data_IF_757995493974
#
_entry.id   IF_757995493974
#
_cell.length_a   1.000
_cell.length_b   1.000
_cell.length_c   1.000
_cell.angle_alpha   90.00
_cell.angle_beta   90.00
_cell.angle_gamma   90.00
#
_symmetry.space_group_name_H-M   'P 1'
#
loop_
_entity.id
_entity.type
_entity.pdbx_description
1 polymer ?
#
# COMPACT_ATOMS: atom_id res chain seq x y z
N UNK A 1 -10.70 -27.57 -12.33
CA UNK A 1 -9.90 -28.52 -11.04
C UNK A 1 -9.52 -27.65 -9.96
N UNK A 2 -8.51 -27.19 -10.06
CA UNK A 2 -7.55 -26.35 -9.00
C UNK A 2 -8.24 -25.64 -8.08
N UNK A 3 -9.14 -24.71 -8.44
CA UNK A 3 -10.20 -24.08 -7.81
C UNK A 3 -10.97 -24.71 -7.18
N UNK A 4 -11.49 -25.88 -7.66
CA UNK A 4 -12.63 -26.70 -7.02
C UNK A 4 -11.94 -27.72 -6.02
N UNK A 5 -10.57 -28.15 -6.11
CA UNK A 5 -10.25 -28.52 -5.06
C UNK A 5 -9.36 -27.76 -4.02
N UNK A 6 -8.50 -26.79 -4.19
CA UNK A 6 -8.45 -25.30 -3.14
C UNK A 6 -10.03 -24.75 -2.44
N UNK A 7 -11.30 -25.00 -2.84
CA UNK A 7 -12.28 -24.16 -2.17
C UNK A 7 -12.92 -25.73 -1.27
N UNK A 8 -12.29 -27.23 -1.57
CA UNK A 8 -12.92 -27.82 -0.43
C UNK A 8 -11.88 -27.66 0.33
N UNK A 9 -10.70 -27.36 0.80
CA UNK A 9 -9.68 -27.28 2.01
C UNK A 9 -10.66 -26.57 3.09
N UNK A 10 -10.66 -27.05 4.44
CA UNK A 10 -11.70 -26.33 5.44
C UNK A 10 -10.53 -26.65 6.72
N UNK A 11 -9.76 -25.69 7.05
CA UNK A 11 -9.12 -25.93 8.43
C UNK A 11 -9.56 -26.71 9.10
N UNK A 12 -11.13 -26.78 9.51
CA UNK A 12 -12.23 -26.95 10.91
C UNK A 12 -12.00 -28.59 10.46
N UNK A 13 -12.38 -28.75 9.33
CA UNK A 13 -12.46 -30.24 8.82
C UNK A 13 -10.84 -30.93 9.48
N UNK A 14 -11.20 -32.27 10.48
CA UNK A 14 -10.22 -32.78 10.73
C UNK A 14 -10.01 -34.39 10.10
N UNK A 15 -10.74 -34.68 8.76
CA UNK A 15 -10.64 -35.71 8.13
C UNK A 15 -9.51 -35.57 6.94
N UNK A 16 -9.08 -36.62 6.98
CA UNK A 16 -7.45 -36.99 5.96
C UNK A 16 -7.92 -35.65 4.99
N UNK A 17 -8.71 -35.86 4.54
CA UNK A 17 -9.06 -34.94 2.78
C UNK A 17 -8.02 -34.18 2.78
N UNK A 18 -8.41 -32.71 3.81
CA UNK A 18 -7.14 -31.77 3.66
C UNK A 18 -6.06 -32.07 3.61
N UNK A 19 -5.19 -32.98 4.01
CA UNK A 19 -3.82 -33.53 3.76
C UNK A 19 -3.57 -33.87 2.21
N UNK A 20 -4.42 -34.00 1.51
CA UNK A 20 -4.91 -35.04 0.10
C UNK A 20 -5.07 -33.75 -0.31
N UNK A 21 -5.46 -32.97 -0.28
CA UNK A 21 -5.95 -31.60 -0.73
C UNK A 21 -4.77 -30.67 -1.03
N UNK A 22 -3.74 -30.88 0.21
CA UNK A 22 -2.47 -29.87 0.15
C UNK A 22 -1.49 -30.66 -0.37
N UNK A 23 -1.33 -31.85 -0.46
CA UNK A 23 -0.52 -32.69 -1.10
C UNK A 23 -1.22 -32.84 -2.78
N UNK A 24 -2.12 -32.80 -3.65
CA UNK A 24 -2.30 -32.59 -4.61
C UNK A 24 -1.90 -30.90 -5.18
N UNK A 25 -2.17 -30.05 -4.52
CA UNK A 25 -1.82 -28.86 -4.89
C UNK A 25 -0.55 -28.75 -4.84
N UNK A 26 0.67 -29.60 -3.78
CA UNK A 26 1.52 -29.38 -3.45
C UNK A 26 2.09 -30.44 -4.81
N UNK A 27 1.69 -30.69 -5.54
CA UNK A 27 1.71 -31.81 -6.72
C UNK A 27 1.67 -31.03 -8.26
N UNK A 28 0.26 -30.47 -8.45
CA UNK A 28 0.19 -29.21 -9.16
C UNK A 28 1.54 -28.24 -9.30
N UNK A 29 1.80 -27.72 -8.06
CA UNK A 29 2.50 -26.79 -8.26
C UNK A 29 4.40 -27.02 -9.25
N UNK A 30 4.34 -28.15 -9.58
CA UNK A 30 5.13 -29.06 -10.31
C UNK A 30 4.91 -29.52 -11.80
N UNK A 31 3.52 -29.09 -12.04
CA UNK A 31 3.65 -29.58 -13.11
C UNK A 31 4.22 -28.71 -14.10
N UNK A 32 4.51 -29.35 -15.61
CA UNK A 32 5.17 -29.00 -16.62
C UNK A 32 4.45 -27.86 -17.46
N UNK A 33 2.93 -27.54 -16.96
CA UNK A 33 1.94 -26.34 -17.61
C UNK A 33 2.75 -25.24 -16.20
N UNK A 34 3.27 -24.45 -16.85
CA UNK A 34 3.31 -22.84 -15.87
C UNK A 34 2.17 -22.69 -15.55
N UNK A 35 1.18 -22.51 -16.25
CA UNK A 35 -0.25 -21.90 -15.40
C UNK A 35 -1.00 -22.80 -14.45
N UNK A 36 -0.78 -24.28 -15.00
CA UNK A 36 -1.50 -25.13 -13.79
C UNK A 36 -0.14 -25.08 -12.56
N UNK A 37 0.79 -25.03 -12.67
CA UNK A 37 1.98 -24.88 -11.44
C UNK A 37 1.90 -23.58 -10.58
N UNK A 38 1.54 -22.16 -11.25
CA UNK A 38 1.35 -20.71 -10.82
C UNK A 38 0.16 -20.68 -10.22
N UNK A 39 -1.35 -21.22 -10.37
CA UNK A 39 -1.99 -21.46 -9.96
C UNK A 39 -2.07 -21.73 -8.59
N UNK A 40 -1.61 -23.83 -8.49
CA UNK A 40 -1.37 -24.42 -7.81
C UNK A 40 -0.63 -23.77 -6.42
N UNK A 41 0.33 -23.31 -6.79
CA UNK A 41 1.28 -22.68 -5.70
C UNK A 41 0.80 -21.31 -4.93
N UNK A 42 0.32 -20.62 -5.54
CA UNK A 42 -0.48 -19.40 -5.00
C UNK A 42 -2.11 -20.31 -4.62
N UNK A 43 -2.71 -21.09 -5.01
CA UNK A 43 -3.56 -22.12 -4.09
C UNK A 43 -3.41 -22.56 -2.99
N UNK A 44 -2.58 -22.96 -2.84
CA UNK A 44 -1.43 -23.91 -1.63
C UNK A 44 -1.39 -22.76 -0.67
N UNK A 45 -0.65 -21.95 -0.85
CA UNK A 45 0.15 -21.05 0.00
C UNK A 45 -1.04 -19.94 0.39
N UNK A 46 -1.94 -19.76 0.18
CA UNK A 46 -3.31 -18.94 0.29
C UNK A 46 -4.41 -19.63 1.12
N UNK A 47 -4.81 -21.09 0.96
CA UNK A 47 -5.39 -22.13 1.53
C UNK A 47 -5.00 -23.16 2.20
N UNK A 48 -3.48 -23.65 1.89
CA UNK A 48 -3.13 -24.46 3.52
C UNK A 48 -2.27 -23.28 4.56
N UNK A 49 -2.01 -21.93 4.27
CA UNK A 49 -1.23 -21.35 4.92
C UNK A 49 -0.15 -21.41 5.08
N UNK A 50 0.75 -21.31 6.38
CA UNK A 50 1.76 -21.94 6.55
C UNK A 50 2.12 -23.13 6.86
N UNK A 51 2.63 -24.00 5.97
CA UNK A 51 3.19 -25.39 6.04
C UNK A 51 4.72 -25.60 6.28
N UNK A 52 5.77 -26.03 6.70
CA UNK A 52 6.76 -25.84 6.50
C UNK A 52 7.01 -26.36 5.04
N UNK A 53 7.53 -25.77 4.25
CA UNK A 53 8.40 -25.73 2.87
C UNK A 53 7.06 -25.40 1.93
N UNK A 54 5.96 -24.61 2.51
CA UNK A 54 5.02 -23.40 1.30
C UNK A 54 6.06 -22.50 1.09
N UNK A 55 7.05 -21.85 1.34
CA UNK A 55 7.92 -21.25 1.00
C UNK A 55 8.74 -21.79 -0.34
N UNK A 56 9.00 -23.02 -0.28
CA UNK A 56 9.47 -23.57 -1.88
C UNK A 56 8.69 -24.00 -2.46
N UNK A 57 7.49 -24.29 -2.38
CA UNK A 57 6.75 -24.41 -3.11
C UNK A 57 6.97 -22.99 -3.71
N UNK A 58 6.54 -21.99 -3.24
CA UNK A 58 6.33 -20.64 -3.90
C UNK A 58 8.10 -20.20 -4.86
N UNK A 59 8.79 -20.23 -3.92
CA UNK A 59 10.59 -20.34 -4.73
C UNK A 59 10.44 -21.04 -5.87
N UNK A 60 10.47 -22.29 -5.80
CA UNK A 60 10.00 -23.61 -7.12
C UNK A 60 9.43 -22.71 -8.45
N UNK A 61 8.48 -22.47 -7.84
CA UNK A 61 7.26 -21.49 -9.11
C UNK A 61 8.08 -20.47 -9.19
N UNK A 62 8.96 -19.77 -8.65
CA UNK A 62 9.34 -18.07 -9.24
C UNK A 62 10.33 -18.72 -9.87
N UNK A 63 11.03 -19.65 -9.48
CA UNK A 63 12.34 -20.70 -10.35
C UNK A 63 11.82 -20.75 -12.02
N UNK A 64 11.09 -21.69 -11.75
CA UNK A 64 10.38 -22.13 -13.31
C UNK A 64 10.10 -21.24 -13.65
N UNK A 65 9.70 -19.90 -13.59
CA UNK A 65 9.22 -19.25 -14.09
C UNK A 65 7.46 -19.30 -14.16
N UNK A 66 6.94 -20.02 -13.23
CA UNK A 66 5.47 -20.41 -13.17
C UNK A 66 4.55 -19.32 -11.92
N UNK A 67 5.09 -18.57 -11.18
CA UNK A 67 5.13 -17.49 -11.09
C UNK A 67 5.93 -15.94 -11.56
N UNK A 68 5.45 -15.10 -11.79
CA UNK A 68 6.81 -13.55 -11.66
C UNK A 68 7.21 -13.24 -9.94
N UNK A 69 7.88 -11.97 -10.41
CA UNK A 69 8.26 -11.56 -8.83
C UNK A 69 7.58 -11.37 -7.82
N UNK A 70 6.16 -10.29 -8.98
CA UNK A 70 5.16 -9.50 -7.98
C UNK A 70 4.53 -10.25 -7.51
N UNK A 71 4.06 -11.58 -8.01
CA UNK A 71 2.90 -12.80 -7.41
C UNK A 71 3.86 -13.50 -6.41
N UNK A 72 5.34 -13.76 -6.19
CA UNK A 72 5.97 -14.59 -5.27
C UNK A 72 5.69 -13.78 -4.21
N UNK A 73 6.33 -12.58 -4.13
CA UNK A 73 5.89 -11.76 -2.90
C UNK A 73 4.74 -11.28 -2.50
N UNK A 74 4.17 -11.09 -3.29
CA UNK A 74 2.44 -11.04 -2.86
C UNK A 74 1.98 -12.32 -2.13
N UNK A 75 2.20 -13.20 -2.26
CA UNK A 75 1.56 -14.49 -1.63
C UNK A 75 2.99 -14.80 -0.22
N UNK A 76 3.99 -14.65 -0.37
CA UNK A 76 5.26 -14.27 0.75
C UNK A 76 4.43 -13.54 1.75
N UNK A 77 3.78 -12.26 1.56
CA UNK A 77 3.52 -11.56 2.29
C UNK A 77 1.82 -12.14 3.03
N UNK A 78 1.31 -13.30 2.24
CA UNK A 78 -0.17 -13.35 2.77
C UNK A 78 0.34 -14.29 3.85
N UNK A 79 1.52 -15.32 3.94
CA UNK A 79 1.74 -16.28 4.66
C UNK A 79 2.53 -15.99 5.57
N UNK A 80 2.74 -14.24 6.11
CA UNK A 80 3.15 -13.65 7.03
C UNK A 80 2.56 -13.74 8.44
N UNK A 81 1.04 -14.02 7.99
CA UNK A 81 0.44 -13.86 9.69
C UNK A 81 0.39 -15.11 9.98
N UNK A 82 -0.04 -16.62 9.20
CA UNK A 82 0.16 -17.54 9.16
C UNK A 82 1.34 -18.02 10.18
N UNK A 83 2.29 -17.74 9.70
CA UNK A 83 4.19 -18.22 9.61
C UNK A 83 4.28 -18.14 11.33
N UNK A 84 5.15 -19.00 12.04
CA UNK A 84 6.16 -19.00 12.86
C UNK A 84 6.78 -18.09 12.85
N UNK A 85 6.92 -17.33 14.42
CA UNK A 85 7.63 -15.85 14.41
C UNK A 85 8.87 -15.99 13.54
N UNK A 86 9.96 -16.82 13.57
CA UNK A 86 11.54 -16.98 12.76
C UNK A 86 11.17 -16.70 11.55
N UNK A 87 9.75 -17.28 10.61
CA UNK A 87 9.93 -17.20 8.98
C UNK A 87 8.64 -15.61 8.94
N UNK A 88 8.30 -15.65 10.07
CA UNK A 88 8.07 -14.05 9.52
C UNK A 88 8.57 -12.97 9.80
N UNK A 89 9.84 -12.94 10.25
CA UNK A 89 11.27 -12.41 10.29
C UNK A 89 11.81 -12.48 8.96
N UNK A 90 11.75 -13.96 8.29
CA UNK A 90 12.76 -13.99 7.16
C UNK A 90 11.83 -13.70 5.99
N UNK A 91 10.47 -13.73 6.12
CA UNK A 91 9.72 -13.28 5.01
C UNK A 91 9.48 -11.92 4.81
N UNK A 92 9.34 -11.34 5.83
CA UNK A 92 9.35 -9.75 6.28
C UNK A 92 10.91 -9.21 5.41
N UNK A 93 11.64 -9.57 6.16
CA UNK A 93 13.23 -9.36 5.47
C UNK A 93 13.77 -9.59 3.78
N UNK A 94 12.92 -10.53 3.58
CA UNK A 94 12.80 -11.11 2.22
C UNK A 94 12.30 -9.80 1.22
N UNK A 95 11.39 -9.73 1.72
CA UNK A 95 10.27 -8.44 1.07
C UNK A 95 10.66 -6.77 1.05
N UNK A 96 10.91 -6.79 2.38
CA UNK A 96 12.51 -5.44 2.27
C UNK A 96 13.33 -5.59 1.43
N UNK A 97 14.00 -6.46 1.42
CA UNK A 97 15.36 -6.74 0.76
C UNK A 97 15.09 -6.25 -0.72
N UNK A 98 14.10 -6.74 -1.16
CA UNK A 98 13.57 -6.98 -3.01
C UNK A 98 12.64 -5.67 -3.18
N UNK A 99 12.61 -4.45 -1.90
CA UNK A 99 11.88 -3.32 -2.35
C UNK A 99 10.14 -3.69 -2.61
N UNK A 100 9.72 -4.59 -2.54
CA UNK A 100 8.28 -5.38 -3.39
C UNK A 100 7.58 -4.02 -2.86
N UNK A 101 6.93 -3.70 -3.94
CA UNK A 101 5.51 -2.37 -3.69
C UNK A 101 4.46 -3.30 -3.49
N UNK A 102 4.06 -4.81 -4.37
CA UNK A 102 2.87 -5.31 -3.77
C UNK A 102 3.10 -6.05 -2.85
N UNK A 103 4.05 -6.64 -2.23
CA UNK A 103 4.54 -7.42 -1.17
C UNK A 103 4.14 -6.00 0.22
N UNK A 104 4.52 -4.90 -0.30
CA UNK A 104 4.62 -3.68 0.76
C UNK A 104 3.00 -3.52 1.22
N UNK A 105 2.24 -3.47 -0.24
CA UNK A 105 0.69 -3.48 -0.11
C UNK A 105 -0.17 -4.36 0.49
N UNK A 106 0.21 -5.58 0.30
CA UNK A 106 -0.31 -6.42 1.44
C UNK A 106 -0.25 -6.63 2.58
N UNK A 107 0.39 -5.68 3.16
CA UNK A 107 0.92 -5.62 4.42
C UNK A 107 0.79 -4.59 5.37
N UNK A 108 0.23 -3.39 4.24
CA UNK A 108 0.00 -1.84 4.62
C UNK A 108 -1.70 -2.55 5.00
N UNK A 109 -2.33 -3.26 4.20
CA UNK A 109 -3.62 -3.74 3.97
C UNK A 109 -3.80 -4.25 5.63
N UNK A 110 -2.84 -5.40 5.93
CA UNK A 110 -2.58 -5.93 7.39
C UNK A 110 -2.66 -5.23 8.39
N UNK A 111 -1.86 -4.36 8.68
CA UNK A 111 -1.81 -3.20 9.48
C UNK A 111 -2.81 -2.35 9.45
N UNK A 112 -3.72 -1.87 8.70
CA UNK A 112 -4.77 -1.35 8.56
C UNK A 112 -6.04 -1.83 8.82
N UNK A 113 -6.08 -3.39 8.63
CA UNK A 113 -7.19 -3.71 8.39
C UNK A 113 -8.46 -3.66 10.20
N UNK A 114 -7.36 -3.74 11.52
CA UNK A 114 -7.40 -3.81 12.53
C UNK A 114 -8.41 -5.59 13.29
N UNK A 115 -7.85 -6.22 14.11
CA UNK A 115 -8.16 -7.39 14.69
C UNK A 115 -8.03 -8.79 13.86
N UNK A 116 -8.22 -8.82 12.50
CA UNK A 116 -8.21 -10.24 11.41
C UNK A 116 -6.85 -10.79 11.41
N UNK A 117 -5.89 -9.94 12.05
CA UNK A 117 -4.28 -10.87 11.28
C UNK A 117 -3.71 -10.40 12.25
N UNK A 118 -3.25 -12.02 13.10
CA UNK A 118 -2.44 -12.47 14.10
C UNK A 118 -1.15 -12.18 13.65
N UNK A 119 -1.09 -11.71 12.96
CA UNK A 119 0.87 -10.78 12.84
C UNK A 119 0.40 -9.06 12.76
N UNK A 120 -0.26 -8.64 13.31
CA UNK A 120 -0.42 -6.77 13.64
C UNK A 120 0.71 -6.41 14.28
N UNK A 121 0.41 -7.06 15.51
CA UNK A 121 1.51 -6.64 16.58
C UNK A 121 2.90 -7.22 16.27
N UNK A 122 3.34 -7.73 15.45
CA UNK A 122 4.18 -8.53 14.83
C UNK A 122 4.65 -7.27 13.82
N UNK A 123 4.14 -7.32 13.13
CA UNK A 123 4.17 -5.51 11.64
C UNK A 123 4.93 -4.56 12.60
N UNK A 124 3.79 -4.04 13.68
CA UNK A 124 3.97 -3.04 14.31
C UNK A 124 5.16 -2.84 14.97
N UNK A 125 5.70 -3.62 15.55
CA UNK A 125 6.59 -3.73 16.26
C UNK A 125 7.98 -4.26 15.73
N UNK A 126 8.15 -4.21 14.21
CA UNK A 126 9.15 -3.99 13.00
C UNK A 126 9.67 -3.48 12.76
N UNK A 127 11.30 -3.42 12.83
CA UNK A 127 12.23 -2.77 11.98
C UNK A 127 11.77 -2.95 10.83
N UNK A 128 11.99 -4.38 10.24
CA UNK A 128 12.35 -4.49 9.11
C UNK A 128 10.49 -3.83 7.95
N UNK A 129 9.46 -3.98 8.46
CA UNK A 129 8.29 -3.37 8.56
C UNK A 129 8.79 -1.90 8.73
N UNK A 130 8.81 -1.02 9.42
CA UNK A 130 9.47 0.61 10.08
C UNK A 130 9.89 0.71 8.23
N UNK A 131 11.64 0.25 7.99
CA UNK A 131 12.08 0.34 6.76
C UNK A 131 11.87 0.01 5.24
N UNK A 132 10.85 -0.63 5.42
CA UNK A 132 9.72 -1.16 3.95
C UNK A 132 9.09 0.47 3.92
N UNK A 133 8.41 0.53 4.59
CA UNK A 133 7.13 1.59 4.39
C UNK A 133 7.80 2.65 3.93
N UNK A 134 9.12 2.96 5.37
CA UNK A 134 9.85 4.69 4.64
C UNK A 134 10.64 4.82 3.40
N UNK A 135 11.26 3.10 2.61
CA UNK A 135 11.18 3.29 1.37
C UNK A 135 10.71 3.37 0.20
N UNK A 136 9.87 2.35 0.58
CA UNK A 136 8.45 2.63 -0.66
C UNK A 136 7.49 3.84 0.21
N UNK A 137 7.69 4.99 0.11
CA UNK A 137 6.88 5.75 0.51
C UNK A 137 6.49 6.25 -0.98
N UNK A 138 4.84 6.13 -1.12
CA UNK A 138 4.43 6.39 -2.68
C UNK A 138 4.95 8.11 -3.19
N UNK A 139 5.42 8.27 -4.19
CA UNK A 139 6.16 9.63 -4.49
C UNK A 139 4.85 9.72 -5.72
N UNK A 140 4.64 11.11 -6.20
CA UNK A 140 3.85 11.38 -6.76
C UNK A 140 4.74 11.94 -8.20
N UNK A 141 4.27 11.81 -9.32
CA UNK A 141 5.16 11.76 -10.30
C UNK A 141 5.34 13.11 -10.72
N UNK A 142 6.09 13.59 -11.83
CA UNK A 142 6.11 14.79 -12.51
C UNK A 142 4.39 15.57 -11.95
N UNK A 143 4.31 17.47 -12.08
CA UNK A 143 2.85 17.90 -11.92
C UNK A 143 2.40 17.89 -13.24
N UNK A 144 1.49 17.08 -13.47
CA UNK A 144 0.91 17.15 -14.43
C UNK A 144 -0.58 16.77 -13.76
N UNK A 145 -1.51 17.46 -13.11
CA UNK A 145 -2.45 17.58 -12.07
C UNK A 145 -1.69 16.64 -11.05
N UNK A 146 -3.22 15.87 -10.38
CA UNK A 146 -3.15 15.40 -8.99
C UNK A 146 -2.86 14.35 -8.99
N UNK A 147 -2.70 13.09 -9.76
CA UNK A 147 -1.89 12.79 -10.48
C UNK A 147 -2.83 11.04 -9.35
N UNK A 148 -3.77 10.72 -9.91
CA UNK A 148 -4.79 9.36 -9.07
C UNK A 148 -4.08 8.66 -8.51
N UNK A 149 -3.60 7.74 -9.39
CA UNK A 149 -2.83 6.61 -9.50
C UNK A 149 -1.56 6.71 -8.10
N UNK A 150 -0.77 7.78 -7.83
CA UNK A 150 -0.29 8.17 -6.35
C UNK A 150 -1.36 8.27 -5.30
N UNK A 151 -2.15 8.80 -5.51
CA UNK A 151 -3.06 9.34 -4.60
C UNK A 151 -3.90 7.95 -4.24
N UNK A 152 -4.00 7.16 -5.05
CA UNK A 152 -4.44 5.98 -3.97
C UNK A 152 -3.88 4.92 -3.64
N UNK A 153 -2.67 5.05 -4.06
CA UNK A 153 -1.41 4.38 -2.98
C UNK A 153 -1.11 5.20 -1.66
N UNK A 154 -1.34 6.31 -1.73
CA UNK A 154 -1.07 7.10 -0.59
C UNK A 154 -2.16 6.97 0.80
N UNK A 155 -3.40 6.55 0.50
CA UNK A 155 -4.29 7.15 1.04
C UNK A 155 -4.27 6.11 2.17
N UNK A 156 -3.82 4.75 2.07
CA UNK A 156 -3.38 3.71 3.08
C UNK A 156 -2.31 3.99 3.83
N UNK A 157 -1.46 4.37 3.18
CA UNK A 157 0.50 4.39 3.74
C UNK A 157 0.71 5.44 4.84
N UNK A 158 0.01 6.61 5.19
CA UNK A 158 0.28 7.30 5.99
C UNK A 158 -0.30 6.68 7.57
N UNK A 159 -1.06 6.09 7.76
CA UNK A 159 -2.22 5.12 8.10
C UNK A 159 -1.08 4.06 8.90
N UNK A 160 -0.93 3.52 7.93
CA UNK A 160 0.36 1.94 8.23
C UNK A 160 1.72 2.57 9.30
N UNK A 161 1.91 3.52 8.67
CA UNK A 161 3.02 4.21 9.32
C UNK A 161 3.46 4.76 10.47
N UNK A 162 1.94 5.44 10.40
CA UNK A 162 1.60 6.21 11.87
C UNK A 162 1.48 5.03 12.70
N UNK A 163 0.59 3.65 12.38
CA UNK A 163 0.66 2.75 13.60
C UNK A 163 1.74 2.06 13.93
N UNK A 164 2.93 1.89 13.02
CA UNK A 164 4.22 1.33 13.83
C UNK A 164 4.94 2.90 14.28
N UNK A 165 5.04 3.96 14.21
CA UNK A 165 5.63 4.86 14.88
C UNK A 165 5.10 5.45 16.29
N UNK A 166 3.45 5.40 16.43
CA UNK A 166 2.51 5.57 17.34
C UNK A 166 2.95 4.28 18.66
N UNK A 167 3.10 3.11 17.91
CA UNK A 167 3.20 2.08 18.79
C UNK A 167 4.93 2.08 19.36
N UNK A 168 5.79 2.71 18.73
CA UNK A 168 6.95 2.81 19.06
C UNK A 168 7.31 4.30 20.28
N UNK A 169 6.57 5.37 20.08
CA UNK A 169 6.71 6.38 20.88
C UNK A 169 5.52 6.35 21.49
N UNK A 170 3.97 6.02 21.85
CA UNK A 170 2.93 6.22 22.29
C UNK A 170 2.33 7.11 22.15
N UNK A 171 2.69 8.21 21.21
CA UNK A 171 2.09 8.90 20.36
C UNK A 171 0.57 8.71 19.85
N UNK A 172 -0.39 9.24 20.02
CA UNK A 172 -1.69 9.08 18.89
C UNK A 172 -1.40 9.13 17.37
N UNK A 173 -2.30 8.16 16.70
CA UNK A 173 -2.17 7.86 15.34
C UNK A 173 -2.68 9.29 14.39
N UNK A 174 -3.57 9.66 15.30
CA UNK A 174 -3.85 11.19 14.05
C UNK A 174 -2.59 11.75 14.06
N UNK A 175 -2.39 12.39 15.50
CA UNK A 175 -1.24 13.46 15.65
C UNK A 175 0.17 12.70 14.94
N UNK A 176 0.44 11.77 14.90
CA UNK A 176 1.54 11.57 14.16
C UNK A 176 1.28 11.52 12.87
N UNK A 177 0.25 10.79 12.52
CA UNK A 177 -0.26 11.49 10.45
C UNK A 177 -0.29 13.05 10.33
N UNK A 178 -0.31 14.08 11.25
CA UNK A 178 -0.73 15.21 11.22
C UNK A 178 0.56 15.31 11.28
N UNK A 179 1.53 15.62 12.06
CA UNK A 179 2.60 16.01 12.19
C UNK A 179 3.71 15.45 10.94
N UNK A 180 3.16 14.10 10.12
CA UNK A 180 3.52 14.08 9.06
C UNK A 180 3.72 15.14 8.14
N UNK A 181 2.44 14.90 7.62
CA UNK A 181 1.90 15.80 6.62
C UNK A 181 2.04 17.57 6.97
N UNK A 182 2.35 17.94 7.65
CA UNK A 182 2.93 19.17 7.93
C UNK A 182 4.23 19.54 8.08
N UNK A 183 5.18 18.56 7.72
CA UNK A 183 6.49 18.47 7.60
C UNK A 183 6.58 19.73 6.63
N UNK A 184 7.57 20.41 6.49
CA UNK A 184 7.86 21.43 4.90
C UNK A 184 8.44 20.69 3.95
N UNK A 185 7.76 21.40 3.12
CA UNK A 185 8.42 20.41 1.80
C UNK A 185 7.41 19.03 1.35
N UNK A 186 6.50 18.77 2.28
CA UNK A 186 5.46 18.11 1.93
C UNK A 186 4.51 18.23 0.85
N UNK A 187 4.66 17.32 -0.02
CA UNK A 187 3.58 17.32 -1.82
C UNK A 187 2.16 17.72 -1.08
N UNK A 188 1.75 18.55 -1.51
CA UNK A 188 0.45 18.55 -1.50
C UNK A 188 -0.42 18.01 -2.05
N UNK A 189 -0.43 17.20 -2.99
CA UNK A 189 -0.94 15.97 -3.56
C UNK A 189 -1.25 14.73 -2.32
N UNK A 190 -0.30 15.06 -1.40
CA UNK A 190 0.02 13.61 -0.29
C UNK A 190 -0.70 14.15 0.42
N UNK A 191 -0.97 15.52 0.92
CA UNK A 191 -2.20 16.65 2.02
C UNK A 191 -3.54 16.11 1.75
N UNK A 192 -3.71 16.77 0.20
CA UNK A 192 -5.11 16.54 -0.36
C UNK A 192 -5.48 14.79 -0.47
N UNK A 193 -4.70 14.17 -1.09
CA UNK A 193 -4.59 12.36 -0.86
C UNK A 193 -5.64 12.04 0.23
N UNK A 194 -4.70 11.97 1.81
CA UNK A 194 -5.39 11.59 2.82
C UNK A 194 -6.43 12.52 2.96
N UNK A 195 -6.82 13.55 3.30
CA UNK A 195 -7.71 14.30 3.45
C UNK A 195 -8.89 13.94 2.95
N UNK A 196 -8.73 13.31 1.15
CA UNK A 196 -10.19 12.45 0.60
C UNK A 196 -10.51 11.56 1.13
N UNK A 197 -9.58 10.71 1.64
CA UNK A 197 -9.44 9.51 2.38
C UNK A 197 -10.32 9.18 3.30
N UNK A 198 -11.18 7.86 3.40
CA UNK A 198 -12.27 7.87 4.35
C UNK A 198 -11.58 7.98 6.05
N UNK A 199 -10.09 7.74 5.96
CA UNK A 199 -9.66 7.50 7.49
C UNK A 199 -9.55 9.04 7.65
N UNK A 200 -9.41 10.00 7.08
CA UNK A 200 -9.14 11.24 7.40
C UNK A 200 -10.82 11.89 7.90
N UNK A 201 -11.71 11.10 7.81
CA UNK A 201 -13.60 11.44 7.93
C UNK A 201 -12.99 11.90 9.99
N UNK A 202 -13.38 11.13 10.36
CA UNK A 202 -12.76 11.76 12.08
C UNK A 202 -12.08 12.96 12.42
N UNK A 203 -10.81 12.93 11.37
CA UNK A 203 -10.25 13.86 12.05
C UNK A 203 -10.73 15.16 11.46
N UNK A 204 -11.20 15.34 10.05
CA UNK A 204 -11.94 16.47 9.75
C UNK A 204 -13.03 16.86 10.36
N UNK A 205 -13.85 15.97 10.89
CA UNK A 205 -15.47 16.38 12.02
C UNK A 205 -15.03 16.78 12.87
N UNK A 206 -13.88 16.33 13.31
CA UNK A 206 -13.18 16.91 15.19
C UNK A 206 -12.38 18.28 14.94
N UNK A 207 -11.91 18.81 13.96
CA UNK A 207 -11.21 19.88 13.51
C UNK A 207 -11.76 21.20 14.01
N UNK A 208 -10.95 21.64 15.15
CA UNK A 208 -11.31 23.05 15.65
C UNK A 208 -10.84 24.23 14.62
N UNK A 209 -11.74 25.36 14.31
CA UNK A 209 -10.50 26.57 14.27
C UNK A 209 -9.21 26.09 14.49
N UNK A 210 -8.07 26.83 13.91
CA UNK A 210 -6.96 26.96 14.15
C UNK A 210 -5.89 25.36 14.55
N UNK A 211 -6.80 24.61 14.23
CA UNK A 211 -6.01 23.14 14.54
C UNK A 211 -5.35 22.39 13.69
N UNK A 212 -4.17 21.91 13.55
CA UNK A 212 -3.22 21.67 12.51
C UNK A 212 -4.04 21.05 11.28
N UNK A 213 -4.72 20.08 11.61
CA UNK A 213 -5.90 20.05 10.44
C UNK A 213 -6.23 20.65 9.60
N UNK A 214 -6.74 22.05 10.22
CA UNK A 214 -7.37 23.12 9.46
C UNK A 214 -6.30 23.67 8.79
N UNK A 215 -4.91 23.31 8.95
CA UNK A 215 -4.09 24.28 8.03
C UNK A 215 -3.43 23.22 6.97
N UNK A 216 -3.73 22.11 6.99
CA UNK A 216 -3.34 20.96 6.38
C UNK A 216 -4.74 21.00 5.20
N UNK A 217 -5.94 21.63 5.18
CA UNK A 217 -7.18 21.72 4.88
C UNK A 217 -7.09 22.82 3.86
N UNK A 218 -6.29 24.27 4.63
CA UNK A 218 -5.74 25.27 4.03
C UNK A 218 -5.18 24.64 3.02
N UNK A 219 -3.53 24.48 2.97
CA UNK A 219 -2.83 24.01 2.04
C UNK A 219 -3.51 23.34 0.95
N UNK A 220 -4.55 22.46 1.07
CA UNK A 220 -5.15 21.58 0.09
C UNK A 220 -6.06 22.63 -1.24
N UNK A 221 -6.77 23.66 -0.48
CA UNK A 221 -7.64 24.80 -1.03
C UNK A 221 -6.47 25.64 -1.79
N UNK A 222 -5.53 26.38 -0.99
CA UNK A 222 -4.59 26.59 -2.05
C UNK A 222 -3.82 26.27 -2.96
N UNK A 223 -3.91 24.79 -3.03
CA UNK A 223 -2.96 23.70 -4.44
C UNK A 223 -4.74 23.81 -5.14
N UNK A 224 -5.26 23.61 -4.61
CA UNK A 224 -6.45 23.61 -5.67
C UNK A 224 -6.90 24.92 -6.57
N UNK A 225 -6.31 26.04 -5.77
CA UNK A 225 -6.93 27.20 -6.44
C UNK A 225 -5.52 27.59 -7.98
N UNK A 226 -4.35 26.97 -7.52
CA UNK A 226 -3.92 27.39 -8.73
C UNK A 226 -4.16 26.45 -9.94
N UNK A 227 -5.33 25.87 -9.64
CA UNK A 227 -5.56 25.06 -10.92
C UNK A 227 -7.55 25.58 -11.13
N UNK A 228 -7.61 26.85 -11.56
CA UNK A 228 -8.74 27.09 -11.43
C UNK A 228 -9.65 26.80 -12.48
N UNK A 229 -9.19 26.39 -13.43
CA UNK A 229 -10.06 25.58 -14.64
C UNK A 229 -10.51 24.26 -14.30
N UNK A 230 -9.85 23.48 -13.50
CA UNK A 230 -9.79 22.24 -13.10
C UNK A 230 -10.99 21.67 -12.18
N UNK A 231 -12.55 21.25 -12.68
CA UNK A 231 -13.54 21.17 -11.76
C UNK A 231 -13.34 19.96 -11.10
N UNK A 232 -12.67 18.64 -11.40
CA UNK A 232 -12.31 17.92 -10.15
C UNK A 232 -11.24 18.21 -9.47
N UNK A 233 -10.40 19.03 -8.89
CA UNK A 233 -9.62 19.85 -8.10
C UNK A 233 -10.60 21.08 -6.87
N UNK A 234 -12.22 21.38 -7.58
CA UNK A 234 -12.46 21.99 -7.10
C UNK A 234 -13.86 20.92 -6.06
N UNK A 235 -14.54 20.09 -6.73
CA UNK A 235 -15.28 18.98 -6.03
C UNK A 235 -13.95 18.66 -4.94
N UNK A 236 -13.04 17.92 -5.28
CA UNK A 236 -12.06 17.20 -4.22
C UNK A 236 -12.31 18.55 -2.99
N UNK A 237 -11.88 19.45 -2.82
CA UNK A 237 -12.10 20.63 -2.12
C UNK A 237 -13.35 20.77 -1.58
N UNK A 238 -14.42 20.28 -2.28
CA UNK A 238 -15.81 20.87 -1.72
C UNK A 238 -16.05 19.32 -0.70
N UNK A 239 -15.42 18.30 -1.28
CA UNK A 239 -15.93 17.15 -0.40
C UNK A 239 -14.87 16.93 0.80
N UNK A 240 -13.61 17.41 0.87
CA UNK A 240 -12.77 17.72 2.40
C UNK A 240 -13.66 18.60 3.01
N UNK A 241 -14.31 20.08 2.37
CA UNK A 241 -15.18 20.72 3.27
C UNK A 241 -16.07 19.93 4.25
N UNK A 242 -17.23 19.37 3.22
CA UNK A 242 -18.30 18.76 3.68
C UNK A 242 -18.40 18.14 5.14
N UNK A 243 -16.61 17.28 5.46
CA UNK A 243 -16.66 16.55 6.44
C UNK A 243 -16.54 17.61 7.73
N UNK A 244 -16.17 18.69 7.75
CA UNK A 244 -15.85 19.38 8.78
C UNK A 244 -16.90 20.67 8.82
N UNK A 245 -17.11 20.86 10.13
CA UNK A 245 -18.08 21.61 11.13
C UNK A 245 -17.65 22.98 10.98
N UNK A 246 -16.59 23.58 10.69
CA UNK A 246 -16.29 24.84 10.48
C UNK A 246 -14.74 24.99 9.60
N UNK A 247 -15.02 24.83 8.12
CA UNK A 247 -14.04 24.74 7.49
C UNK A 247 -13.17 25.95 7.42
N UNK A 248 -12.21 25.92 6.91
CA UNK A 248 -11.10 27.37 6.73
C UNK A 248 -11.65 28.14 5.62
N UNK A 249 -12.23 29.43 5.48
CA UNK A 249 -12.27 30.66 4.48
C UNK A 249 -11.83 30.02 3.04
N UNK A 250 -11.72 29.94 1.51
CA UNK A 250 -11.79 29.54 0.86
C UNK A 250 -10.32 30.87 0.74
N UNK A 251 -9.57 30.38 -0.67
CA UNK A 251 -8.41 31.62 -0.67
C UNK A 251 -9.16 32.16 -1.45
N UNK A 252 -8.45 33.74 -1.49
CA UNK A 252 -8.84 34.83 -2.68
C UNK A 252 -8.21 34.13 -4.52
N UNK A 253 -9.01 34.85 -5.27
CA UNK A 253 -7.98 34.14 -6.31
C UNK A 253 -7.10 34.76 -6.75
N UNK A 254 -5.78 33.25 -7.02
CA UNK A 254 -4.94 34.03 -7.66
C UNK A 254 -3.38 33.84 -6.82
N UNK A 255 -3.73 33.24 -5.25
CA UNK A 255 -3.26 32.94 -4.82
C UNK A 255 -2.33 31.55 -4.94
N UNK A 256 -0.13 32.32 -5.33
CA UNK A 256 0.05 31.31 -5.98
C UNK A 256 1.34 30.50 -4.34
N UNK A 257 1.14 29.30 -4.42
CA UNK A 257 2.32 28.92 -3.29
C UNK A 257 3.17 29.18 -3.55
N UNK A 258 4.54 29.42 -2.99
CA UNK A 258 5.76 29.32 -3.17
C UNK A 258 6.10 27.90 -3.04
N UNK A 259 6.38 26.97 -3.83
CA UNK A 259 6.22 25.83 -3.78
C UNK A 259 7.42 25.09 -2.87
N UNK A 260 6.68 23.79 -2.25
CA UNK A 260 7.83 23.86 -1.31
C UNK A 260 8.42 22.03 -1.01
N UNK A 261 7.74 21.44 -2.01
CA UNK A 261 8.96 20.08 -3.14
C UNK A 261 9.51 20.65 -4.05
N UNK A 262 10.44 19.78 -3.92
CA UNK A 262 12.13 20.10 -5.19
C UNK A 262 11.06 19.93 -6.49
N UNK A 263 11.49 21.43 -7.00
CA UNK A 263 11.34 21.60 -8.65
C UNK A 263 11.90 20.41 -9.33
N UNK A 264 11.40 19.08 -9.41
CA UNK A 264 11.89 17.86 -10.45
C UNK A 264 12.15 18.77 -11.84
N UNK A 265 12.91 19.16 -12.11
CA UNK A 265 12.99 18.92 -13.65
C UNK A 265 13.12 17.90 -14.92
N UNK A 266 12.89 17.37 -15.90
CA UNK A 266 12.57 16.15 -16.39
C UNK A 266 13.52 15.33 -16.13
N UNK A 267 13.15 14.13 -15.44
CA UNK A 267 14.18 13.33 -14.47
C UNK A 267 14.63 12.37 -16.33
N UNK A 268 15.88 12.53 -15.88
CA UNK A 268 16.29 11.01 -17.06
C UNK A 268 15.70 10.18 -16.64
N UNK A 269 15.01 9.25 -17.63
CA UNK A 269 14.68 8.02 -18.09
C UNK A 269 15.41 7.36 -17.14
N UNK A 270 15.24 6.07 -15.73
CA UNK A 270 15.91 5.39 -15.43
C UNK A 270 16.29 4.47 -16.20
N UNK A 271 18.48 3.89 -16.55
CA UNK A 271 18.93 3.63 -17.59
C UNK A 271 17.82 1.95 -17.54
N UNK A 272 17.31 1.68 -18.97
CA UNK A 272 16.63 0.52 -19.09
C UNK A 272 15.27 0.46 -19.73
N UNK A 273 14.30 1.61 -19.77
CA UNK A 273 13.52 1.58 -20.78
C UNK A 273 13.71 1.86 -21.94
N UNK A 274 12.86 1.16 -22.93
CA UNK A 274 13.47 1.57 -24.45
C UNK A 274 12.61 2.79 -24.46
N UNK A 275 13.14 3.67 -25.47
CA UNK A 275 12.56 4.90 -25.48
C UNK A 275 11.30 4.55 -26.83
N UNK A 276 10.56 4.60 -26.30
CA UNK A 276 9.32 4.78 -27.75
C UNK A 276 9.91 5.12 -28.98
N UNK A 277 10.34 5.07 -30.04
CA UNK A 277 9.76 5.61 -31.37
C UNK A 277 8.53 5.16 -32.21
N UNK A 278 7.78 6.48 -31.96
CA UNK A 278 6.66 6.82 -32.65
C UNK A 278 7.32 6.15 -34.78
N UNK A 279 6.12 4.95 -35.13
CA UNK A 279 6.58 4.77 -36.51
C UNK A 279 6.54 6.05 -37.33
N UNK A 280 7.36 6.27 -38.33
CA UNK A 280 7.41 6.97 -39.47
C UNK A 280 5.45 7.11 -40.04
N UNK A 281 4.89 8.27 -40.19
CA UNK A 281 3.47 8.60 -40.51
C UNK A 281 4.02 8.75 -41.96
N UNK A 282 3.55 7.23 -42.57
CA UNK A 282 2.81 7.27 -44.59
C UNK A 282 1.42 8.60 -44.81
#
# INVERSE_FOLDING_TARGET
MIRILASLYNRENTTGANDDIALDLKTLAADPDKKVAGQAAVKYARRVEYQPGTELVLKNALENGALDTDAYFQELAHLIPSAPLGKKKEYLAEIRSAGSLIGRDVLVMALNSGEEFNAVSFLKSSEDMAELLRTTEPEFGPRVGFGLGGSVRYTEWPRASAAIESHKTGRGMDEVIVARLSQPNTDERKIMSFLLSPQAGPMLAAATPDSPVQKLVAISQVYASQLPGNADMAAMVQAIRAQMKNPPPLPPPGVAMTHTGPIIGPSPAPPGYPVYVPPPRR
#
